data_IF_214549001045
#
_entry.id   IF_214549001045
#
_cell.length_a   1.000
_cell.length_b   1.000
_cell.length_c   1.000
_cell.angle_alpha   90.00
_cell.angle_beta   90.00
_cell.angle_gamma   90.00
#
_symmetry.space_group_name_H-M   'P 1'
#
loop_
_entity.id
_entity.type
_entity.pdbx_description
1 polymer ?
#
# COMPACT_ATOMS: atom_id res chain seq x y z
N UNK A 1 -3.35 -18.93 27.41
CA UNK A 1 -3.65 -18.04 26.82
C UNK A 1 -3.24 -18.27 25.67
N UNK A 2 -3.55 -18.68 24.51
CA UNK A 2 -3.40 -19.00 23.22
C UNK A 2 -3.40 -17.83 22.09
N UNK A 3 -2.16 -17.31 22.03
CA UNK A 3 -1.69 -16.26 20.54
C UNK A 3 -2.19 -17.13 19.45
N UNK A 4 -3.00 -16.28 19.04
CA UNK A 4 -3.56 -16.74 17.85
C UNK A 4 -2.51 -15.95 16.73
N UNK A 5 -2.39 -16.58 15.82
CA UNK A 5 -1.51 -16.14 14.41
C UNK A 5 -2.21 -15.09 13.94
N UNK A 6 -1.51 -13.69 14.15
CA UNK A 6 -2.28 -12.88 12.98
C UNK A 6 -2.47 -12.69 11.80
N UNK A 7 -3.48 -12.99 11.42
CA UNK A 7 -4.12 -13.31 9.93
C UNK A 7 -3.93 -12.47 9.08
N UNK A 8 -3.63 -12.46 7.90
CA UNK A 8 -3.35 -11.60 6.92
C UNK A 8 -4.45 -10.40 6.54
N UNK A 9 -5.76 -11.17 6.79
CA UNK A 9 -7.03 -9.64 7.24
C UNK A 9 -6.71 -9.30 8.46
N UNK A 10 -6.19 -9.45 9.49
CA UNK A 10 -6.11 -8.27 10.35
C UNK A 10 -5.11 -7.36 10.03
N UNK A 11 -3.95 -7.41 9.28
CA UNK A 11 -3.17 -6.62 8.51
C UNK A 11 -3.96 -5.91 7.50
N UNK A 12 -4.62 -6.18 6.94
CA UNK A 12 -5.41 -5.46 5.74
C UNK A 12 -6.02 -4.52 6.42
N UNK A 13 -6.84 -4.71 7.60
CA UNK A 13 -7.54 -3.73 8.42
C UNK A 13 -6.85 -2.83 9.08
N UNK A 14 -5.61 -2.69 9.55
CA UNK A 14 -4.63 -1.86 9.97
C UNK A 14 -4.22 -0.63 9.17
N UNK A 15 -3.95 -1.71 7.43
CA UNK A 15 -3.51 -1.20 6.41
C UNK A 15 -4.34 -0.22 6.02
N UNK A 16 -5.38 -0.27 5.73
CA UNK A 16 -6.85 0.71 5.54
C UNK A 16 -7.36 1.32 6.41
N UNK A 17 -7.09 1.35 7.44
CA UNK A 17 -7.58 2.23 9.23
C UNK A 17 -6.34 3.20 8.77
N UNK A 18 -5.55 2.93 8.88
CA UNK A 18 -4.12 4.14 9.03
C UNK A 18 -4.09 5.16 7.97
N UNK A 19 -4.39 4.32 6.28
CA UNK A 19 -4.07 4.81 5.02
C UNK A 19 -4.90 4.85 4.22
N UNK A 20 -6.52 4.77 4.51
CA UNK A 20 -7.62 5.03 3.60
C UNK A 20 -8.47 5.95 4.34
N UNK A 21 -9.58 6.66 3.48
CA UNK A 21 -10.88 7.11 4.63
C UNK A 21 -11.99 7.28 3.45
N UNK A 22 -13.14 7.07 3.36
CA UNK A 22 -14.36 7.22 2.66
C UNK A 22 -14.71 8.32 1.98
N UNK A 23 -15.12 8.98 1.01
CA UNK A 23 -16.41 9.65 1.22
C UNK A 23 -17.92 9.89 1.31
N UNK A 24 -18.22 10.64 2.46
CA UNK A 24 -19.48 10.12 3.03
C UNK A 24 -20.73 10.24 1.57
N UNK A 25 -20.05 11.21 1.04
CA UNK A 25 -21.11 11.99 -0.92
C UNK A 25 -21.39 10.30 -1.38
N UNK A 26 -19.98 9.94 -2.21
CA UNK A 26 -20.41 8.70 -3.21
C UNK A 26 -19.64 7.34 -2.85
N UNK A 27 -19.07 7.41 -1.59
CA UNK A 27 -18.95 5.85 -1.21
C UNK A 27 -17.06 6.04 -1.13
N UNK A 28 -16.56 6.47 -2.46
CA UNK A 28 -15.19 6.05 -3.16
C UNK A 28 -13.73 6.18 -2.10
N UNK A 29 -13.33 5.19 -2.10
CA UNK A 29 -11.86 5.01 -0.96
C UNK A 29 -10.89 5.92 -1.50
N UNK A 30 -10.40 6.84 -0.93
CA UNK A 30 -9.28 7.41 -0.78
C UNK A 30 -8.03 7.24 -0.24
N UNK A 31 -7.00 7.53 -0.40
CA UNK A 31 -5.95 8.15 0.51
C UNK A 31 -6.15 8.90 1.57
N UNK A 32 -5.66 8.84 2.15
CA UNK A 32 -5.48 9.49 3.90
C UNK A 32 -4.55 11.17 3.09
N UNK A 33 -3.99 11.42 2.21
CA UNK A 33 -3.30 12.61 1.42
C UNK A 33 -3.97 13.15 0.70
N UNK A 34 -5.49 12.26 0.23
CA UNK A 34 -6.18 13.15 -0.69
C UNK A 34 -6.88 13.80 -0.13
N UNK A 35 -6.67 15.30 0.18
CA UNK A 35 -7.90 16.42 0.53
C UNK A 35 -9.31 16.50 -0.24
N UNK A 36 -9.23 16.19 -1.22
CA UNK A 36 -10.79 16.16 -2.33
C UNK A 36 -10.61 14.82 -2.58
N UNK A 37 -11.71 14.17 -2.40
CA UNK A 37 -12.69 12.91 -3.10
C UNK A 37 -12.32 13.23 -4.19
N UNK A 38 -11.29 12.04 -5.14
CA UNK A 38 -10.88 12.33 -6.57
C UNK A 38 -12.06 11.76 -7.61
N UNK A 39 -13.00 11.22 -6.71
CA UNK A 39 -14.34 10.91 -7.86
C UNK A 39 -15.12 11.48 -8.39
N UNK A 40 -16.11 12.26 -6.82
CA UNK A 40 -16.65 13.53 -7.25
C UNK A 40 -16.31 14.74 -6.62
N UNK A 41 -14.98 15.39 -6.29
CA UNK A 41 -14.67 16.73 -5.93
C UNK A 41 -15.16 16.83 -4.43
N UNK A 42 -15.36 16.14 -3.71
CA UNK A 42 -16.04 16.44 -1.99
C UNK A 42 -14.75 17.30 -1.69
N UNK A 43 -15.16 18.30 -0.67
CA UNK A 43 -13.97 18.25 0.11
C UNK A 43 -14.65 18.50 1.85
N UNK A 44 -13.96 17.96 2.51
CA UNK A 44 -14.03 18.26 3.95
C UNK A 44 -14.25 16.98 4.77
N UNK A 45 -14.89 16.63 5.98
CA UNK A 45 -14.78 15.51 6.76
C UNK A 45 -15.10 14.21 5.80
N UNK A 46 -14.05 13.24 5.82
CA UNK A 46 -14.24 11.87 5.13
C UNK A 46 -14.73 11.00 6.24
N UNK A 47 -15.02 9.65 6.47
CA UNK A 47 -15.26 8.85 6.86
C UNK A 47 -13.82 8.02 7.27
N UNK A 48 -13.40 7.46 8.58
CA UNK A 48 -12.52 7.26 9.26
C UNK A 48 -12.69 5.77 10.42
N UNK A 49 -13.89 5.32 9.95
CA UNK A 49 -14.30 4.19 10.89
C UNK A 49 -13.71 3.19 10.19
N UNK A 50 -13.13 2.23 10.57
CA UNK A 50 -12.04 1.01 10.08
C UNK A 50 -13.17 0.01 9.13
N UNK A 51 -13.97 0.32 9.93
CA UNK A 51 -15.23 -0.99 9.77
C UNK A 51 -15.37 -0.58 8.08
N UNK A 52 -15.95 0.65 7.54
CA UNK A 52 -16.63 1.28 7.06
C UNK A 52 -15.57 1.09 5.90
N UNK A 53 -14.53 2.08 6.26
CA UNK A 53 -13.29 1.87 5.24
C UNK A 53 -12.61 0.80 4.87
N UNK A 54 -12.87 -0.47 5.59
CA UNK A 54 -12.39 -2.00 4.87
C UNK A 54 -13.55 -2.46 4.07
N UNK A 55 -15.15 -1.99 4.23
CA UNK A 55 -16.08 -2.56 3.72
C UNK A 55 -16.02 -2.07 2.11
N UNK A 56 -15.68 -0.32 2.11
CA UNK A 56 -15.55 0.29 0.77
C UNK A 56 -14.24 -0.30 -0.18
N UNK A 57 -13.28 -0.75 0.99
CA UNK A 57 -12.14 -1.85 0.16
C UNK A 57 -12.28 -3.01 -0.30
N UNK A 58 -13.18 -3.56 0.25
CA UNK A 58 -13.41 -5.40 -0.39
C UNK A 58 -14.22 -4.79 -1.19
N UNK A 59 -15.27 -4.07 -1.21
CA UNK A 59 -16.30 -3.62 -2.58
C UNK A 59 -15.37 -3.21 -3.82
N UNK A 60 -14.66 -2.64 -3.65
CA UNK A 60 -13.56 -2.03 -4.62
C UNK A 60 -12.45 -3.48 -5.25
N UNK A 61 -12.31 -4.37 -4.29
CA UNK A 61 -11.43 -5.02 -4.66
C UNK A 61 -12.95 -6.31 -5.58
N UNK A 62 -13.52 -6.35 -4.51
CA UNK A 62 -14.75 -7.05 -5.65
C UNK A 62 -14.58 -6.77 -6.89
N UNK A 63 -14.69 -5.52 -7.21
CA UNK A 63 -14.88 -5.00 -8.45
C UNK A 63 -14.12 -5.08 -9.31
N UNK A 64 -12.73 -5.07 -9.20
CA UNK A 64 -11.38 -4.62 -9.82
C UNK A 64 -10.37 -5.84 -9.20
N UNK A 65 -11.07 -7.24 -9.68
CA UNK A 65 -10.18 -8.37 -9.35
C UNK A 65 -8.49 -8.00 -9.28
N UNK A 66 -8.00 -7.61 -10.89
CA UNK A 66 -6.89 -7.24 -10.86
C UNK A 66 -5.88 -6.32 -9.84
N UNK A 67 -6.91 -5.48 -9.33
CA UNK A 67 -6.42 -4.40 -7.95
C UNK A 67 -5.96 -5.58 -7.05
N UNK A 68 -5.69 -6.92 -6.77
CA UNK A 68 -5.48 -7.87 -6.09
C UNK A 68 -4.16 -8.03 -5.99
N UNK A 69 -4.31 -8.16 -7.48
CA UNK A 69 -2.85 -9.16 -8.28
C UNK A 69 -1.38 -8.13 -8.30
N UNK A 70 -2.47 -6.79 -8.19
CA UNK A 70 -1.14 -5.76 -8.09
C UNK A 70 -0.64 -5.60 -6.49
N UNK A 71 -1.57 -5.93 -5.70
CA UNK A 71 -0.55 -6.04 -4.06
C UNK A 71 0.04 -7.18 -3.78
N UNK A 72 0.56 -7.86 -4.87
CA UNK A 72 1.92 -8.75 -4.74
C UNK A 72 2.86 -7.38 -5.23
N UNK A 73 3.46 -6.35 -4.33
CA UNK A 73 4.94 -5.96 -4.53
C UNK A 73 6.01 -6.72 -4.42
N UNK A 74 6.40 -7.48 -5.72
CA UNK A 74 7.39 -8.17 -5.56
C UNK A 74 8.26 -7.89 -4.41
N UNK A 75 8.95 -8.95 -3.76
CA UNK A 75 9.40 -8.74 -2.66
C UNK A 75 10.65 -7.97 -2.84
N UNK A 76 11.38 -6.77 -2.15
CA UNK A 76 12.21 -5.97 -2.60
C UNK A 76 13.72 -6.53 -2.78
N UNK A 77 14.07 -7.33 -4.07
CA UNK A 77 15.20 -8.02 -4.28
C UNK A 77 16.13 -7.60 -3.44
N UNK A 78 16.55 -8.17 -2.48
CA UNK A 78 17.94 -7.95 -1.44
C UNK A 78 19.02 -7.53 -2.40
N UNK A 79 19.50 -6.85 -1.97
CA UNK A 79 21.01 -6.51 -2.39
C UNK A 79 21.66 -7.30 -2.34
N UNK A 80 21.90 -8.54 -3.85
CA UNK A 80 22.74 -8.81 -3.71
C UNK A 80 24.42 -8.89 -3.11
N UNK A 81 24.92 -9.61 -2.53
CA UNK A 81 26.16 -9.42 -2.26
C UNK A 81 27.07 -8.79 -3.03
N UNK A 82 26.82 -9.38 -4.43
CA UNK A 82 27.58 -9.37 -5.76
C UNK A 82 27.79 -7.61 -6.02
N UNK A 83 26.93 -6.80 -5.33
CA UNK A 83 27.19 -5.38 -5.43
C UNK A 83 28.30 -4.65 -5.06
N UNK A 84 28.55 -5.37 -3.53
CA UNK A 84 29.75 -5.24 -2.58
C UNK A 84 30.91 -5.44 -3.24
N UNK A 85 31.50 -6.27 -4.10
CA UNK A 85 32.25 -6.72 -5.23
C UNK A 85 32.72 -6.22 -6.74
N UNK A 86 31.16 -5.92 -7.32
CA UNK A 86 31.01 -5.45 -8.02
C UNK A 86 31.88 -3.68 -8.36
N UNK A 87 31.56 -3.16 -7.17
CA UNK A 87 32.07 -1.79 -6.93
C UNK A 87 33.30 -1.61 -6.49
N UNK A 88 34.13 -2.62 -5.90
CA UNK A 88 35.85 -3.00 -5.50
C UNK A 88 36.17 -3.36 -6.78
N UNK A 89 35.67 -3.56 -7.89
CA UNK A 89 36.24 -3.85 -9.51
C UNK A 89 36.17 -2.46 -9.76
N UNK A 90 34.97 -1.74 -10.00
CA UNK A 90 35.17 -0.59 -10.87
C UNK A 90 35.69 0.87 -10.42
N UNK A 91 36.05 0.84 -9.12
CA UNK A 91 36.87 1.86 -8.30
C UNK A 91 38.68 1.36 -9.18
N UNK A 92 39.12 0.20 -9.44
CA UNK A 92 40.00 -0.23 -10.14
C UNK A 92 40.64 0.30 -11.67
N UNK A 93 39.50 0.77 -12.42
CA UNK A 93 39.25 1.09 -14.06
C UNK A 93 39.79 2.08 -14.23
N UNK A 94 39.38 3.14 -13.40
CA UNK A 94 40.07 4.69 -12.88
C UNK A 94 41.58 5.14 -12.91
N UNK A 95 41.97 4.04 -13.03
CA UNK A 95 44.20 4.61 -13.02
C UNK A 95 44.34 3.95 -14.82
N UNK A 96 44.80 4.78 -15.68
CA UNK A 96 45.12 4.94 -16.78
C UNK A 96 43.95 5.79 -17.56
N UNK A 97 43.96 7.18 -17.19
CA UNK A 97 43.25 8.49 -18.05
C UNK A 97 44.75 9.33 -18.06
#
# INVERSE_FOLDING_TARGET
MSLRPRTNQDNRRRFAAANLKRCPLCGAVNTQQNHQCFACGWHGKFDQDPAIVQEGLNQLMDRCPELTNGASLEEPKKPSLWRRILNKFRRKVDIWA
#
